data_IF_846516339367
#
_entry.id   IF_846516339367
#
_cell.length_a   1.000
_cell.length_b   1.000
_cell.length_c   1.000
_cell.angle_alpha   90.00
_cell.angle_beta   90.00
_cell.angle_gamma   90.00
#
_symmetry.space_group_name_H-M   'P 1'
#
loop_
_entity.id
_entity.type
_entity.pdbx_description
1 polymer ?
#
# COMPACT_ATOMS: atom_id res chain seq x y z
N UNK A 1 -4.23 -3.33 -5.03
CA UNK A 1 -3.33 -1.91 -4.39
C UNK A 1 -3.55 -0.78 -5.33
N UNK A 2 -3.72 0.14 -4.17
CA UNK A 2 -4.31 1.82 -4.73
C UNK A 2 -3.41 2.65 -3.89
N UNK A 3 -2.74 3.06 -5.10
CA UNK A 3 -1.66 4.74 -4.30
C UNK A 3 -2.71 5.66 -4.47
N UNK A 4 -2.42 6.84 -4.22
CA UNK A 4 -3.22 8.03 -4.11
C UNK A 4 -1.98 8.94 -3.60
N UNK A 5 -2.21 10.66 -4.57
CA UNK A 5 -0.91 11.23 -4.58
C UNK A 5 -1.33 12.61 -4.20
N UNK A 6 -0.96 12.85 -2.88
CA UNK A 6 -1.11 14.52 -2.66
C UNK A 6 -0.24 15.19 -2.32
N UNK A 7 0.65 15.71 -2.88
CA UNK A 7 1.73 16.61 -2.59
C UNK A 7 2.96 15.57 -2.00
N UNK A 8 3.38 15.97 -1.25
CA UNK A 8 4.29 14.63 -0.34
C UNK A 8 3.85 13.71 0.74
N UNK A 9 2.42 13.88 0.80
CA UNK A 9 1.16 12.62 1.00
C UNK A 9 1.16 11.50 0.69
N UNK A 10 1.62 10.37 0.48
CA UNK A 10 1.04 9.07 0.06
C UNK A 10 0.43 8.26 0.74
N UNK A 11 -0.48 7.55 -0.19
CA UNK A 11 -1.97 6.83 0.07
C UNK A 11 -2.01 5.52 -0.13
N UNK A 12 -1.96 4.35 0.83
CA UNK A 12 -1.50 3.26 -0.06
C UNK A 12 -2.64 2.34 0.62
N UNK A 13 -3.77 1.91 -0.67
CA UNK A 13 -4.59 0.94 0.21
C UNK A 13 -4.71 -0.50 -0.22
N UNK A 14 -4.50 -1.41 0.20
CA UNK A 14 -4.83 -2.51 -0.27
C UNK A 14 -6.44 -3.46 0.45
N UNK A 15 -6.16 -4.27 0.03
CA UNK A 15 -7.71 -5.82 0.21
C UNK A 15 -7.04 -6.22 1.42
N UNK A 16 -8.11 -6.81 1.72
CA UNK A 16 -7.40 -8.55 2.82
C UNK A 16 -6.57 -9.49 2.33
N UNK A 17 -7.08 -9.65 0.70
CA UNK A 17 -6.23 -10.65 -0.26
C UNK A 17 -4.74 -10.55 -0.31
N UNK A 18 -4.37 -8.91 -0.61
CA UNK A 18 -3.56 -8.25 -0.92
C UNK A 18 -2.58 -8.43 0.33
N UNK A 19 -3.22 -7.77 1.68
CA UNK A 19 -2.72 -8.23 2.80
C UNK A 19 -2.45 -9.45 3.36
N UNK A 20 -2.96 -10.59 3.19
CA UNK A 20 -2.10 -11.93 3.21
C UNK A 20 -1.35 -12.43 2.65
N UNK A 21 -1.04 -11.73 1.28
CA UNK A 21 0.20 -12.02 0.70
C UNK A 21 1.17 -11.06 0.36
N UNK A 22 1.38 -9.79 1.59
CA UNK A 22 2.24 -9.11 2.15
C UNK A 22 2.55 -10.22 3.65
N UNK A 23 1.97 -10.68 4.05
CA UNK A 23 2.14 -11.26 5.32
C UNK A 23 2.94 -12.65 5.15
N UNK A 24 2.50 -13.29 3.92
CA UNK A 24 3.24 -14.14 3.76
C UNK A 24 4.73 -13.99 3.12
N UNK A 25 5.30 -12.85 3.22
CA UNK A 25 6.16 -12.03 1.93
C UNK A 25 6.33 -11.69 1.15
N UNK A 26 5.49 -11.97 0.52
CA UNK A 26 5.20 -11.28 -1.11
C UNK A 26 4.88 -10.28 -1.48
N UNK A 27 5.78 -9.85 -2.07
CA UNK A 27 5.41 -8.30 -2.62
C UNK A 27 4.28 -8.17 -3.10
N UNK A 28 3.70 -6.73 -3.28
CA UNK A 28 2.57 -6.31 -4.11
C UNK A 28 3.26 -5.65 -5.35
N UNK A 29 3.05 -6.11 -6.36
CA UNK A 29 3.72 -4.91 -7.62
C UNK A 29 2.54 -4.38 -7.93
N UNK A 30 2.40 -3.19 -8.41
CA UNK A 30 1.36 -2.49 -9.49
C UNK A 30 1.96 -1.76 -10.54
N UNK A 31 1.53 -1.80 -11.80
CA UNK A 31 2.50 -0.87 -13.02
C UNK A 31 0.79 -0.49 -13.21
N UNK A 32 1.49 1.16 -13.74
CA UNK A 32 0.27 1.83 -15.14
C UNK A 32 1.38 2.25 -16.00
N UNK A 33 0.72 2.15 -17.18
CA UNK A 33 1.08 2.65 -18.57
C UNK A 33 0.65 3.52 -19.17
N UNK A 34 1.58 4.12 -19.12
CA UNK A 34 1.85 6.14 -19.89
C UNK A 34 1.34 6.26 -21.09
N UNK A 35 0.76 7.22 -21.99
CA UNK A 35 0.48 7.36 -23.40
C UNK A 35 1.63 7.80 -24.25
N UNK A 36 3.06 7.91 -23.52
CA UNK A 36 4.54 8.01 -24.39
C UNK A 36 4.76 6.30 -24.18
N UNK A 37 4.20 5.56 -23.33
CA UNK A 37 5.26 3.88 -23.43
C UNK A 37 5.67 3.95 -22.13
N UNK A 38 6.00 4.95 -21.45
CA UNK A 38 6.72 5.01 -19.76
C UNK A 38 5.79 4.35 -19.24
N UNK A 39 5.94 3.52 -17.84
CA UNK A 39 5.71 2.89 -17.09
C UNK A 39 6.00 3.46 -15.63
N UNK A 40 4.72 3.63 -15.03
CA UNK A 40 5.17 3.75 -13.75
C UNK A 40 4.51 2.96 -12.85
N UNK A 41 5.51 2.14 -12.19
CA UNK A 41 5.15 1.15 -11.52
C UNK A 41 5.82 1.37 -9.90
N UNK A 42 4.73 0.63 -8.80
CA UNK A 42 5.18 0.65 -7.59
C UNK A 42 5.19 -0.80 -6.98
N UNK A 43 5.85 -0.67 -5.83
CA UNK A 43 6.38 -2.23 -5.31
C UNK A 43 6.25 -2.20 -3.88
N UNK A 44 4.97 -2.68 -3.02
CA UNK A 44 5.42 -2.68 -1.42
C UNK A 44 5.87 -3.87 -1.16
N UNK A 45 6.33 -4.29 0.29
CA UNK A 45 6.95 -5.19 0.79
C UNK A 45 6.70 -4.94 2.22
N UNK A 46 6.98 -6.24 3.21
CA UNK A 46 6.86 -5.83 4.52
C UNK A 46 8.17 -6.37 4.50
N UNK A 47 8.85 -5.77 5.64
CA UNK A 47 10.44 -6.02 5.73
C UNK A 47 10.69 -5.93 7.13
N UNK A 48 11.74 -6.74 7.76
CA UNK A 48 12.20 -6.76 9.28
C UNK A 48 13.16 -5.53 9.12
N UNK A 49 12.77 -4.31 9.39
CA UNK A 49 13.09 -2.97 9.82
C UNK A 49 12.27 -2.17 10.83
N UNK A 50 13.25 -1.19 11.27
CA UNK A 50 12.62 0.10 12.50
C UNK A 50 11.79 1.15 11.31
N UNK A 51 12.15 1.64 10.51
CA UNK A 51 11.43 2.83 9.85
C UNK A 51 11.31 2.13 7.73
N UNK A 52 10.24 2.38 7.67
CA UNK A 52 9.81 3.06 6.33
C UNK A 52 10.52 3.78 5.09
N UNK A 53 10.98 2.55 4.28
CA UNK A 53 11.61 2.95 3.48
C UNK A 53 11.35 2.90 2.04
N UNK A 54 11.39 4.14 1.61
CA UNK A 54 10.88 4.66 0.28
C UNK A 54 12.45 4.62 -1.16
N UNK A 55 12.19 3.67 -1.89
CA UNK A 55 13.53 3.34 -2.99
C UNK A 55 12.56 3.68 -4.20
N UNK A 56 13.88 4.27 -4.96
CA UNK A 56 13.14 4.94 -6.56
C UNK A 56 14.56 3.97 -7.53
N UNK A 57 13.92 3.47 -8.41
CA UNK A 57 15.24 2.59 -9.60
C UNK A 57 14.55 3.16 -10.58
N UNK A 58 14.82 3.56 -11.63
CA UNK A 58 14.41 3.98 -13.15
C UNK A 58 13.03 4.58 -12.61
N UNK A 59 12.43 3.98 -13.15
CA UNK A 59 10.51 4.46 -13.07
C UNK A 59 10.10 3.69 -11.87
N UNK A 60 10.37 2.60 -11.16
CA UNK A 60 9.77 2.11 -10.30
C UNK A 60 9.91 2.42 -9.24
N UNK A 61 8.89 2.53 -8.11
CA UNK A 61 8.82 2.98 -6.91
C UNK A 61 9.04 1.70 -5.62
N UNK A 62 9.58 1.39 -4.75
CA UNK A 62 9.48 0.28 -3.80
C UNK A 62 9.23 1.03 -2.13
N UNK A 63 8.08 0.51 -1.54
CA UNK A 63 8.37 0.67 -0.29
C UNK A 63 8.58 -0.40 0.49
N UNK A 64 9.36 -0.56 1.32
CA UNK A 64 9.58 -1.50 2.90
C UNK A 64 8.83 -0.82 3.95
N UNK A 65 7.97 -1.50 4.22
CA UNK A 65 6.82 -1.26 5.60
C UNK A 65 7.76 -2.23 6.72
N UNK A 66 7.96 -1.86 7.68
CA UNK A 66 8.21 -2.22 9.46
C UNK A 66 7.12 -3.28 9.17
N UNK A 67 7.68 -4.74 9.13
CA UNK A 67 6.76 -5.54 9.38
C UNK A 67 5.60 -5.43 11.08
N UNK A 68 6.72 -5.44 11.58
CA UNK A 68 6.28 -5.78 13.38
C UNK A 68 4.93 -4.56 13.52
N UNK A 69 5.15 -2.71 12.93
CA UNK A 69 4.17 -2.31 12.13
C UNK A 69 2.85 -2.09 12.11
N UNK A 70 3.13 -3.48 10.91
CA UNK A 70 2.24 -3.52 10.08
C UNK A 70 1.17 -4.63 10.97
N UNK A 71 1.89 -5.78 11.35
CA UNK A 71 1.25 -6.62 12.30
C UNK A 71 0.37 -6.35 13.95
N UNK A 72 1.23 -5.55 14.22
CA UNK A 72 0.67 -4.69 15.15
C UNK A 72 -0.90 -3.78 14.85
N UNK A 73 -0.56 -3.47 13.70
CA UNK A 73 -1.88 -2.51 12.75
C UNK A 73 -2.96 -3.73 12.54
N UNK A 74 -2.89 -4.70 12.06
CA UNK A 74 -3.81 -5.92 11.52
C UNK A 74 -4.40 -6.31 12.69
N UNK A 75 -3.86 -6.46 13.80
CA UNK A 75 -4.42 -6.68 15.21
C UNK A 75 -5.97 -5.93 15.10
N UNK A 76 -5.40 -4.64 15.15
CA UNK A 76 -6.19 -3.66 15.55
C UNK A 76 -7.45 -3.68 14.44
N UNK A 77 -7.57 -4.38 13.61
CA UNK A 77 -8.56 -4.24 11.95
C UNK A 77 -10.13 -4.75 12.77
N UNK A 78 -11.32 -4.67 12.03
CA UNK A 78 -11.21 -3.71 11.23
C UNK A 78 -11.35 -1.80 12.59
N UNK A 79 -10.75 -1.18 11.64
CA UNK A 79 -10.44 0.32 12.64
C UNK A 79 -10.57 0.95 11.07
N UNK A 80 -10.89 2.49 11.64
CA UNK A 80 -11.02 3.41 10.82
C UNK A 80 -9.42 4.73 10.50
N UNK A 81 -8.79 3.91 11.35
CA UNK A 81 -7.62 4.64 11.09
C UNK A 81 -6.40 4.44 10.47
N UNK A 82 -5.60 4.74 9.56
CA UNK A 82 -4.73 4.19 8.44
C UNK A 82 -3.46 4.04 9.89
N UNK A 83 -2.27 3.16 9.01
CA UNK A 83 -1.26 3.28 9.82
C UNK A 83 -0.34 4.40 9.17
N UNK A 84 0.06 5.48 9.74
CA UNK A 84 1.05 5.91 9.32
C UNK A 84 2.55 5.82 9.77
N UNK A 85 3.16 6.66 8.62
CA UNK A 85 4.77 6.15 8.75
C UNK A 85 5.63 7.54 7.93
N UNK A 86 6.54 7.91 8.66
CA UNK A 86 7.34 8.86 8.05
C UNK A 86 8.40 8.27 7.41
N UNK A 87 8.33 8.72 6.39
CA UNK A 87 9.51 8.38 5.48
C UNK A 87 10.87 9.16 5.39
N UNK A 88 12.31 9.06 5.50
CA UNK A 88 13.13 9.58 5.26
C UNK A 88 13.45 10.29 4.48
N UNK A 89 13.06 11.55 4.56
CA UNK A 89 13.64 12.02 3.14
C UNK A 89 14.83 13.14 3.45
N UNK A 90 16.03 12.76 3.48
CA UNK A 90 16.78 13.62 4.06
C UNK A 90 16.87 15.13 4.28
N UNK A 91 17.39 15.69 3.17
CA UNK A 91 17.40 17.16 3.95
C UNK A 91 16.07 18.20 3.06
N UNK A 92 15.49 16.99 2.85
CA UNK A 92 13.88 17.69 1.98
C UNK A 92 13.02 17.83 2.90
N UNK A 93 11.71 18.07 2.76
CA UNK A 93 10.50 18.20 3.54
C UNK A 93 10.29 16.39 3.88
N UNK A 94 9.14 16.84 5.55
CA UNK A 94 9.31 15.47 5.57
C UNK A 94 8.04 14.69 4.55
N UNK A 95 8.35 13.38 4.12
CA UNK A 95 7.28 12.51 3.38
C UNK A 95 6.19 11.76 3.95
N UNK A 96 5.19 12.12 4.13
CA UNK A 96 4.45 10.59 4.84
C UNK A 96 3.83 9.65 3.76
N UNK A 97 3.47 8.63 4.48
CA UNK A 97 2.55 7.69 4.08
C UNK A 97 1.72 7.04 5.20
N UNK A 98 0.48 7.24 4.58
CA UNK A 98 -0.64 6.23 4.96
C UNK A 98 -1.21 4.98 4.50
N UNK A 99 -0.85 4.01 5.48
CA UNK A 99 -1.30 2.83 4.51
C UNK A 99 -2.75 2.01 5.24
N UNK A 100 -3.54 1.86 4.51
CA UNK A 100 -5.31 1.93 5.04
C UNK A 100 -5.06 0.26 4.34
N UNK A 101 -6.18 -0.68 5.06
CA UNK A 101 -6.32 -2.14 4.81
C UNK A 101 -8.10 -1.86 4.58
N UNK A 102 -8.39 -2.45 3.35
CA UNK A 102 -10.11 -2.11 3.36
C UNK A 102 -10.63 -3.36 3.86
N UNK A 103 -11.14 -3.49 5.10
CA UNK A 103 -11.64 -4.67 5.01
C UNK A 103 -13.25 -4.70 4.93
N UNK A 104 -13.53 -3.95 3.78
CA UNK A 104 -15.52 -3.76 3.47
C UNK A 104 -15.28 -4.40 1.96
N UNK A 105 -13.79 -5.22 1.56
CA UNK A 105 -14.17 -5.22 0.09
C UNK A 105 -14.37 -6.56 -0.04
N UNK A 106 -14.00 -7.26 0.96
CA UNK A 106 -14.28 -8.94 1.03
C UNK A 106 -15.47 -9.19 0.91
N UNK A 107 -16.59 -8.35 1.76
CA UNK A 107 -17.91 -8.52 1.70
C UNK A 107 -18.66 -8.34 -0.11
N UNK A 108 -18.13 -7.61 -0.31
CA UNK A 108 -18.77 -7.21 -1.70
C UNK A 108 -17.93 -8.48 -3.14
N UNK A 109 -17.63 -8.91 -3.03
CA UNK A 109 -17.07 -10.35 -3.34
C UNK A 109 -18.00 -11.81 -3.61
N UNK A 110 -18.78 -11.65 -2.73
CA UNK A 110 -19.82 -12.49 -2.41
C UNK A 110 -21.30 -12.68 -3.01
N UNK A 111 -21.76 -11.47 -3.13
CA UNK A 111 -22.93 -11.65 -3.71
C UNK A 111 -23.45 -10.08 -4.02
N UNK A 112 -23.48 -9.94 -5.33
CA UNK A 112 -24.74 -9.14 -6.15
C UNK A 112 -25.12 -10.14 -7.36
N UNK A 113 -26.49 -10.81 -7.00
CA UNK A 113 -27.30 -11.17 -7.63
C UNK A 113 -27.50 -10.54 -8.91
N UNK A 114 -27.34 -10.68 -10.38
CA UNK A 114 -27.37 -9.89 -11.13
C UNK A 114 -29.30 -9.93 -11.60
N UNK A 115 -29.78 -8.93 -11.16
CA UNK A 115 -31.52 -8.52 -11.62
C UNK A 115 -31.57 -8.83 -13.14
N UNK A 116 -32.43 -9.94 -13.10
CA UNK A 116 -32.58 -9.71 -14.87
C UNK A 116 -33.45 -8.78 -15.45
N UNK A 117 -33.64 -8.15 -16.15
CA UNK A 117 -34.08 -7.03 -16.96
C UNK A 117 -35.61 -7.00 -17.26
#
# INVERSE_FOLDING_TARGET
MKLQIDGQQWRLRIDEDELARLRDGRALDSVSCLPDGAAFGFSLALLPVAQAELRRRGDSWSFGLPLERVEAYVQQLPCKKGLEFVLPAGAAAEWRLLFEVDVRDSVSRRGVPQRPR
#
